data_IF_985989558618
#
_entry.id   IF_985989558618
#
_cell.length_a   1.000
_cell.length_b   1.000
_cell.length_c   1.000
_cell.angle_alpha   90.00
_cell.angle_beta   90.00
_cell.angle_gamma   90.00
#
_symmetry.space_group_name_H-M   'P 1'
#
loop_
_entity.id
_entity.type
_entity.pdbx_description
1 polymer ?
#
# COMPACT_ATOMS: atom_id res chain seq x y z
N UNK A 1 -15.84 13.80 11.24
CA UNK A 1 -15.00 12.47 11.31
C UNK A 1 -16.23 11.94 12.25
N UNK A 2 -15.84 10.58 12.60
CA UNK A 2 -16.90 9.94 13.28
C UNK A 2 -16.16 9.85 14.87
N UNK A 3 -16.91 9.97 15.91
CA UNK A 3 -16.15 9.72 17.32
C UNK A 3 -16.10 8.50 17.59
N UNK A 4 -14.95 8.08 18.04
CA UNK A 4 -14.37 6.90 18.36
C UNK A 4 -14.50 6.83 19.64
N UNK A 5 -14.28 7.89 21.16
CA UNK A 5 -14.14 8.30 21.96
C UNK A 5 -14.41 7.26 23.54
N UNK A 6 -15.75 6.62 22.57
CA UNK A 6 -16.86 5.45 23.86
C UNK A 6 -16.22 3.99 23.55
N UNK A 7 -15.46 3.85 22.08
CA UNK A 7 -14.68 2.81 21.67
C UNK A 7 -13.61 2.26 22.50
N UNK A 8 -13.95 0.60 23.22
CA UNK A 8 -12.63 0.30 23.81
C UNK A 8 -11.75 0.37 22.78
N UNK A 9 -10.17 0.22 23.16
CA UNK A 9 -8.99 -0.15 22.52
C UNK A 9 -8.85 -1.54 22.06
N UNK A 10 -9.00 -2.09 20.72
CA UNK A 10 -7.82 -3.45 20.70
C UNK A 10 -7.46 -3.75 19.95
N UNK A 11 -6.61 -4.48 19.58
CA UNK A 11 -5.43 -4.78 19.05
C UNK A 11 -6.47 -4.87 17.03
N UNK A 12 -6.09 -4.66 15.86
CA UNK A 12 -6.24 -3.93 14.65
C UNK A 12 -5.65 -4.61 14.07
N UNK A 13 -5.75 -5.51 12.71
CA UNK A 13 -4.81 -5.96 11.33
C UNK A 13 -5.74 -5.44 10.19
N UNK A 14 -5.33 -5.19 9.04
CA UNK A 14 -5.55 -5.51 7.84
C UNK A 14 -4.68 -5.35 6.96
N UNK A 15 -5.13 -5.85 5.93
CA UNK A 15 -4.34 -6.55 5.05
C UNK A 15 -4.96 -5.84 3.45
N UNK A 16 -4.43 -4.78 2.45
CA UNK A 16 -4.73 -4.68 1.08
C UNK A 16 -4.35 -4.79 -0.10
N UNK A 17 -4.86 -4.95 -1.13
CA UNK A 17 -3.92 -5.43 -2.59
C UNK A 17 -4.18 -4.38 -3.34
N UNK A 18 -3.25 -3.83 -4.14
CA UNK A 18 -3.08 -3.73 -5.76
C UNK A 18 -2.00 -4.37 -6.72
N UNK A 19 -2.82 -4.15 -7.70
CA UNK A 19 -1.54 -4.87 -8.70
C UNK A 19 -1.60 -3.52 -9.63
N UNK A 20 -0.17 -3.71 -10.27
CA UNK A 20 0.03 -2.94 -11.86
C UNK A 20 0.53 -4.07 -12.19
N UNK A 21 -0.22 -3.58 -13.77
CA UNK A 21 -0.16 -4.38 -14.90
C UNK A 21 0.85 -3.56 -16.15
N UNK A 22 1.62 -4.61 -16.75
CA UNK A 22 2.70 -4.00 -17.42
C UNK A 22 3.30 -5.12 -18.60
N UNK A 23 4.36 -4.56 -19.87
CA UNK A 23 4.47 -5.35 -20.38
C UNK A 23 5.59 -6.28 -19.85
N UNK A 24 6.00 -7.33 -20.33
CA UNK A 24 6.52 -8.47 -20.16
C UNK A 24 8.25 -7.74 -19.79
N UNK A 25 9.00 -7.07 -20.47
CA UNK A 25 9.89 -6.45 -20.43
C UNK A 25 10.37 -5.38 -19.30
N UNK A 26 8.86 -5.21 -19.10
CA UNK A 26 9.44 -4.28 -17.87
C UNK A 26 9.01 -4.74 -16.39
N UNK A 27 8.56 -6.04 -16.27
CA UNK A 27 8.46 -6.86 -15.30
C UNK A 27 9.77 -7.15 -14.39
N UNK A 28 10.59 -7.81 -15.79
CA UNK A 28 12.13 -8.09 -15.77
C UNK A 28 13.05 -7.16 -15.02
N UNK A 29 12.86 -5.89 -15.76
CA UNK A 29 13.28 -4.73 -14.90
C UNK A 29 13.35 -3.89 -14.16
N UNK A 30 12.63 -4.07 -13.03
CA UNK A 30 11.79 -3.33 -11.90
C UNK A 30 12.79 -3.01 -10.75
N UNK A 31 13.73 -3.84 -10.80
CA UNK A 31 15.31 -3.51 -9.67
C UNK A 31 16.17 -2.95 -10.58
N UNK A 32 16.27 -2.23 -11.75
CA UNK A 32 17.13 -1.45 -13.09
C UNK A 32 16.23 -0.56 -13.78
N UNK A 33 15.54 0.23 -12.98
CA UNK A 33 14.87 1.06 -14.27
C UNK A 33 15.59 2.12 -13.81
N UNK A 34 15.97 3.38 -15.10
CA UNK A 34 16.53 4.25 -15.05
C UNK A 34 16.30 5.37 -13.63
N UNK A 35 15.10 5.39 -13.31
CA UNK A 35 15.22 5.94 -11.97
C UNK A 35 15.36 5.39 -10.46
N UNK A 36 15.92 3.46 -10.90
CA UNK A 36 16.75 3.11 -9.61
C UNK A 36 15.47 1.46 -9.08
N UNK A 37 15.43 1.12 -8.22
CA UNK A 37 15.33 -0.04 -7.83
C UNK A 37 13.67 0.16 -7.76
N UNK A 38 12.83 0.12 -8.61
CA UNK A 38 10.81 0.18 -8.05
C UNK A 38 10.39 -0.04 -6.52
N UNK A 39 10.84 -1.56 -6.77
CA UNK A 39 10.73 -2.73 -5.63
C UNK A 39 11.28 -2.30 -4.50
N UNK A 40 12.10 -1.58 -3.87
CA UNK A 40 12.90 -1.36 -2.73
C UNK A 40 11.89 0.38 -2.65
N UNK A 41 11.96 0.75 -3.27
CA UNK A 41 11.24 2.55 -3.67
C UNK A 41 9.98 2.57 -2.70
N UNK A 42 9.55 1.46 -3.97
CA UNK A 42 7.83 1.39 -4.13
C UNK A 42 7.30 0.77 -2.73
N UNK A 43 8.06 -0.57 -1.69
CA UNK A 43 7.90 -0.94 -0.65
C UNK A 43 8.15 0.22 0.52
N UNK A 44 9.09 1.09 0.35
CA UNK A 44 9.26 2.49 1.48
C UNK A 44 8.21 2.95 1.11
N UNK A 45 7.74 3.51 0.18
CA UNK A 45 6.75 4.13 -0.13
C UNK A 45 5.27 4.37 0.56
N UNK A 46 4.69 2.83 0.46
CA UNK A 46 4.05 2.37 0.77
C UNK A 46 4.45 2.59 2.70
N UNK A 47 4.89 2.36 3.20
CA UNK A 47 5.16 2.12 4.60
C UNK A 47 4.74 3.69 5.25
N UNK A 48 5.93 4.48 4.36
CA UNK A 48 5.50 5.98 4.75
C UNK A 48 4.18 6.62 4.61
N UNK A 49 3.94 5.96 3.65
CA UNK A 49 2.28 6.31 2.99
C UNK A 49 1.05 6.25 4.48
N UNK A 50 1.57 4.61 4.44
CA UNK A 50 0.29 4.45 5.71
C UNK A 50 0.26 5.29 7.26
N UNK A 51 1.85 5.58 7.54
CA UNK A 51 2.23 7.05 8.75
C UNK A 51 1.22 8.16 7.81
N UNK A 52 0.76 8.07 7.01
CA UNK A 52 0.41 9.59 6.97
C UNK A 52 -1.01 9.67 6.14
N UNK A 53 -1.35 8.56 6.72
CA UNK A 53 -2.72 8.53 5.83
C UNK A 53 -3.48 8.81 6.17
N UNK A 54 -3.94 9.84 7.69
CA UNK A 54 -4.39 10.81 7.93
C UNK A 54 -4.39 12.26 7.57
N UNK A 55 -3.29 12.60 7.10
CA UNK A 55 -3.23 13.43 6.65
C UNK A 55 -3.41 13.39 5.16
N UNK A 56 -3.71 12.38 4.30
CA UNK A 56 -4.11 12.24 3.30
C UNK A 56 -5.95 11.96 2.94
N UNK A 57 -6.24 11.28 4.02
CA UNK A 57 -7.68 10.78 3.96
C UNK A 57 -8.36 12.14 4.77
N UNK A 58 -9.29 12.84 4.83
CA UNK A 58 -9.45 14.16 5.77
C UNK A 58 -10.11 13.93 6.97
N UNK A 59 -11.25 12.45 6.75
CA UNK A 59 -12.14 12.65 7.71
C UNK A 59 -11.62 11.23 8.56
N UNK A 60 -10.03 10.71 8.22
CA UNK A 60 -9.19 9.35 8.71
C UNK A 60 -8.96 9.86 10.21
N UNK A 61 -9.32 8.85 11.35
CA UNK A 61 -8.73 9.06 12.65
C UNK A 61 -6.52 8.60 12.59
N UNK A 62 -5.70 9.49 13.10
CA UNK A 62 -4.58 9.26 12.84
C UNK A 62 -4.44 8.54 13.75
N UNK A 63 -3.61 6.80 14.41
CA UNK A 63 -3.56 5.81 14.36
C UNK A 63 -1.78 5.91 14.56
N UNK A 64 -1.40 5.18 16.20
CA UNK A 64 0.03 4.73 15.95
C UNK A 64 -0.21 3.39 15.72
N UNK A 65 0.70 3.27 14.76
CA UNK A 65 0.90 2.23 13.95
C UNK A 65 1.83 1.45 14.88
N UNK A 66 1.53 0.14 15.08
CA UNK A 66 2.49 -1.11 15.53
C UNK A 66 3.50 -1.63 14.49
N UNK A 67 2.76 -2.12 13.34
CA UNK A 67 3.45 -2.56 12.12
C UNK A 67 2.88 -2.66 10.61
N UNK A 68 4.13 -1.80 9.63
CA UNK A 68 3.57 -1.69 8.22
C UNK A 68 4.22 -2.50 7.61
N UNK A 69 3.98 -3.36 6.56
CA UNK A 69 4.71 -4.50 5.87
C UNK A 69 3.98 -3.96 4.11
N UNK A 70 5.14 -4.15 3.29
CA UNK A 70 4.61 -4.39 1.99
C UNK A 70 5.74 -5.62 1.41
N UNK A 71 5.08 -6.08 0.80
CA UNK A 71 5.15 -7.01 0.12
C UNK A 71 5.12 -7.17 -1.69
N UNK A 72 6.11 -7.34 -2.35
CA UNK A 72 5.99 -7.17 -4.14
C UNK A 72 6.13 -8.56 -4.35
N UNK A 73 5.28 -9.05 -5.15
CA UNK A 73 5.50 -10.25 -5.98
C UNK A 73 5.55 -9.72 -7.36
N UNK A 74 6.42 -10.01 -8.12
CA UNK A 74 6.68 -9.61 -9.36
C UNK A 74 5.94 -10.96 -10.33
N UNK A 75 4.87 -10.90 -11.36
CA UNK A 75 5.23 -11.70 -12.15
C UNK A 75 5.55 -12.02 -13.51
N UNK A 76 4.48 -12.52 -14.60
CA UNK A 76 5.00 -12.43 -15.90
C UNK A 76 5.10 -10.94 -16.35
N UNK A 77 3.51 -10.36 -16.10
CA UNK A 77 3.37 -9.07 -16.64
C UNK A 77 2.87 -8.25 -15.42
N UNK A 78 3.03 -8.37 -14.86
CA UNK A 78 2.32 -7.75 -13.20
C UNK A 78 2.92 -7.49 -12.19
N UNK A 79 2.67 -6.86 -11.33
CA UNK A 79 3.41 -6.72 -10.11
C UNK A 79 2.15 -6.65 -8.88
N UNK A 80 2.12 -7.85 -7.92
CA UNK A 80 0.89 -7.61 -7.03
C UNK A 80 1.40 -7.28 -5.73
N UNK A 81 0.81 -6.53 -5.14
CA UNK A 81 1.39 -5.87 -3.93
C UNK A 81 0.29 -6.14 -2.72
N UNK A 82 0.83 -6.68 -1.53
CA UNK A 82 -0.08 -6.68 -0.65
C UNK A 82 0.79 -5.81 0.98
N UNK A 83 -0.15 -4.98 1.33
CA UNK A 83 0.44 -4.80 2.29
C UNK A 83 -0.58 -5.03 3.85
N UNK A 84 0.03 -4.68 4.58
CA UNK A 84 -0.42 -4.74 6.26
C UNK A 84 -0.21 -3.72 7.26
N UNK A 85 -1.48 -3.49 8.16
CA UNK A 85 -1.03 -2.73 8.98
C UNK A 85 -1.48 -2.79 10.07
N UNK A 86 -1.26 -2.83 11.55
CA UNK A 86 -1.62 -3.24 12.71
C UNK A 86 -1.00 -2.29 13.80
N UNK A 87 -2.14 -1.91 14.73
CA UNK A 87 -2.31 -0.79 15.63
C UNK A 87 -2.86 -1.84 16.82
N UNK A 88 -3.07 -0.69 17.80
CA UNK A 88 -3.61 -0.84 18.96
C UNK A 88 -4.59 0.58 18.91
N UNK A 89 -6.00 0.51 18.50
CA UNK A 89 -6.82 1.87 19.01
C UNK A 89 -8.32 1.33 18.97
N UNK A 90 -8.81 2.51 18.78
CA UNK A 90 -10.38 2.58 18.64
C UNK A 90 -10.93 2.13 17.94
N UNK A 91 -10.22 2.25 16.15
CA UNK A 91 -10.48 2.14 15.58
C UNK A 91 -9.96 1.39 14.37
N UNK A 92 -10.73 0.78 13.09
CA UNK A 92 -9.46 0.10 12.47
C UNK A 92 -8.56 0.40 11.58
N UNK A 93 -7.64 -0.45 10.93
CA UNK A 93 -6.68 0.76 10.23
C UNK A 93 -6.47 -0.18 8.68
N UNK A 94 -7.72 -0.44 8.11
CA UNK A 94 -8.12 -0.47 6.55
C UNK A 94 -7.97 0.42 5.97
N UNK A 95 -7.53 1.36 5.89
CA UNK A 95 -7.41 3.02 5.16
C UNK A 95 -6.00 2.93 5.14
N UNK A 96 -5.09 2.65 6.20
CA UNK A 96 -3.87 2.33 5.97
C UNK A 96 -3.10 1.67 5.47
N UNK A 97 -3.77 0.07 4.85
CA UNK A 97 -3.67 -1.06 4.39
C UNK A 97 -3.72 -0.39 3.10
N UNK A 98 -4.95 -0.03 2.74
CA UNK A 98 -5.03 0.74 1.62
C UNK A 98 -4.43 1.48 0.76
N UNK A 99 -4.59 2.75 1.55
CA UNK A 99 -3.42 3.73 1.14
C UNK A 99 -1.60 3.00 0.76
N UNK A 100 -1.19 2.23 2.00
CA UNK A 100 0.18 1.73 2.02
C UNK A 100 0.03 1.55 0.28
N UNK A 101 -0.79 -0.16 -0.32
CA UNK A 101 -0.96 -0.73 -1.27
C UNK A 101 -0.77 0.30 -2.32
N UNK A 102 -1.65 1.45 -2.45
CA UNK A 102 -1.89 2.30 -3.74
C UNK A 102 -0.51 3.17 -3.74
N UNK A 103 0.16 3.78 -2.70
CA UNK A 103 1.01 5.00 -3.13
C UNK A 103 2.17 3.50 -3.91
N UNK A 104 2.04 2.27 -3.06
CA UNK A 104 3.24 1.56 -3.45
C UNK A 104 2.89 1.19 -5.03
N UNK A 105 1.58 0.96 -5.27
CA UNK A 105 1.60 0.83 -6.48
C UNK A 105 1.88 2.29 -7.45
N UNK A 106 1.45 3.47 -7.08
CA UNK A 106 1.77 4.89 -7.84
C UNK A 106 3.37 4.59 -7.91
N UNK A 107 4.50 4.65 -6.89
CA UNK A 107 5.97 4.48 -7.17
C UNK A 107 6.37 3.45 -8.19
N UNK A 108 5.55 2.34 -8.52
CA UNK A 108 6.30 1.38 -9.17
C UNK A 108 5.58 1.90 -10.61
N UNK A 109 4.46 2.60 -10.84
CA UNK A 109 4.01 3.11 -11.95
C UNK A 109 5.07 4.59 -12.36
N UNK A 110 5.51 5.55 -11.45
CA UNK A 110 6.24 6.54 -11.54
C UNK A 110 7.40 6.02 -11.80
N UNK A 111 7.93 5.28 -11.64
CA UNK A 111 9.42 4.71 -11.81
C UNK A 111 9.26 3.74 -12.54
N UNK A 112 8.39 3.37 -13.61
CA UNK A 112 8.62 2.90 -15.01
C UNK A 112 7.82 3.12 -15.79
N UNK A 113 7.29 4.36 -15.78
CA UNK A 113 6.46 4.83 -17.04
C UNK A 113 7.52 5.74 -17.85
N UNK A 114 8.73 5.58 -17.69
CA UNK A 114 9.89 5.99 -18.61
C UNK A 114 10.08 4.92 -19.53
N UNK A 115 9.81 3.87 -19.62
CA UNK A 115 10.16 2.59 -20.37
C UNK A 115 9.00 1.67 -20.24
N UNK A 116 7.57 2.71 -20.37
CA UNK A 116 6.68 1.56 -20.59
C UNK A 116 4.94 2.54 -20.40
N UNK A 117 4.35 2.71 -21.24
CA UNK A 117 3.49 4.00 -21.13
C UNK A 117 1.89 3.07 -21.01
N UNK A 118 1.99 2.00 -21.36
CA UNK A 118 1.17 0.86 -20.93
C UNK A 118 0.38 0.16 -19.55
N UNK A 119 1.20 0.73 -18.63
CA UNK A 119 0.66 0.35 -17.09
C UNK A 119 -0.57 0.73 -17.07
N UNK A 120 -1.26 -0.52 -16.42
CA UNK A 120 -2.67 0.28 -15.23
C UNK A 120 -2.44 -0.29 -14.15
N UNK A 121 -2.94 0.21 -13.03
CA UNK A 121 -3.00 -0.18 -11.83
C UNK A 121 -4.62 -0.43 -11.53
N UNK A 122 -4.55 -1.41 -10.75
CA UNK A 122 -6.00 -2.16 -10.56
C UNK A 122 -5.96 -2.54 -9.33
N UNK A 123 -6.82 -3.91 -9.23
CA UNK A 123 -7.41 -4.62 -8.05
C UNK A 123 -7.39 -4.30 -6.84
N UNK A 124 -7.48 -3.04 -6.47
CA UNK A 124 -7.25 -1.87 -5.03
C UNK A 124 -8.08 -2.56 -4.15
N UNK A 125 -8.35 -3.53 -3.38
CA UNK A 125 -9.58 -3.96 -2.31
C UNK A 125 -8.32 -4.42 -0.83
N UNK A 126 -9.38 -4.57 0.17
CA UNK A 126 -9.07 -5.09 1.29
C UNK A 126 -9.09 -6.24 1.02
N UNK A 127 -8.36 -6.76 1.63
CA UNK A 127 -8.19 -8.65 1.58
C UNK A 127 -8.93 -9.41 3.38
N UNK A 128 -8.82 -8.62 4.14
CA UNK A 128 -8.58 -8.89 5.25
C UNK A 128 -9.02 -7.99 6.48
N UNK A 129 -9.38 -7.55 7.63
CA UNK A 129 -9.56 -6.76 8.62
C UNK A 129 -9.52 -7.98 9.62
N UNK A 130 -8.99 -7.91 11.04
CA UNK A 130 -9.24 -8.51 12.15
C UNK A 130 -9.34 -7.37 13.18
N UNK A 131 -10.14 -7.78 14.24
CA UNK A 131 -10.35 -7.16 15.41
C UNK A 131 -10.02 -8.32 16.72
N UNK A 132 -9.53 -7.65 17.83
CA UNK A 132 -8.98 -8.71 18.38
C UNK A 132 -9.14 -8.38 20.04
#
# INVERSE_FOLDING_TARGET
MVDVGSKPVSRRRARARAVVRMASETAVRLAELPKGDALAAARLAGIMAAKRTSELIPLCHPLPLTHVGVELEVGEDSVAITASAETQAQTGVEMEALVAATVAALTVYDMAKGVDSGMEIGEVRLLEKVKE
#
